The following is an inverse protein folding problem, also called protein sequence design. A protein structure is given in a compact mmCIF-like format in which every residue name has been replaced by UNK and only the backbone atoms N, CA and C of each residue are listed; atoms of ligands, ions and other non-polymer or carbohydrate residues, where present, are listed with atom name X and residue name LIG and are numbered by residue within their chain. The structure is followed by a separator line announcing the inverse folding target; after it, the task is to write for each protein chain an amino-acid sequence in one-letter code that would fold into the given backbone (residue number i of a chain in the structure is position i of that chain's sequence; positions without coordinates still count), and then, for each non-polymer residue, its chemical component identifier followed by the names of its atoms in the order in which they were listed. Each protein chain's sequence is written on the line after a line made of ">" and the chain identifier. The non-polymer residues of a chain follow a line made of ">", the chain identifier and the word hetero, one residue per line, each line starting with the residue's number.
data_IF_451965311455
#
_entry.id   IF_451965311455
#
_cell.length_a   1.000
_cell.length_b   1.000
_cell.length_c   1.000
_cell.angle_alpha   90.00
_cell.angle_beta   90.00
_cell.angle_gamma   90.00
#
_symmetry.space_group_name_H-M   'P 1'
#
loop_
_entity.id
_entity.type
_entity.pdbx_description
1 polymer ?
#
# COMPACT_ATOMS: atom_id res chain seq x y z
N UNK A 1 -12.72 -16.95 3.38
CA UNK A 1 -11.74 -16.22 2.98
C UNK A 1 -11.00 -15.21 3.89
N UNK A 2 -10.13 -15.28 4.24
CA UNK A 2 -10.03 -14.02 5.44
C UNK A 2 -10.21 -12.40 5.21
N UNK A 3 -10.20 -12.10 3.53
CA UNK A 3 -9.94 -11.35 3.40
C UNK A 3 -11.01 -11.01 2.25
N UNK A 4 -11.45 -9.77 2.40
CA UNK A 4 -12.52 -10.15 1.20
C UNK A 4 -12.29 -9.55 -0.33
N UNK A 5 -12.57 -9.62 -1.27
CA UNK A 5 -11.81 -9.40 -2.35
C UNK A 5 -11.28 -8.11 -2.67
N UNK A 6 -12.03 -7.11 -2.45
CA UNK A 6 -11.62 -5.89 -2.23
C UNK A 6 -10.65 -5.78 -1.74
N UNK A 7 -10.54 -6.27 -0.80
CA UNK A 7 -9.38 -5.87 0.68
C UNK A 7 -7.92 -6.36 -0.22
N UNK A 8 -7.92 -7.50 -0.57
CA UNK A 8 -6.93 -8.03 -1.62
C UNK A 8 -6.00 -6.94 -2.54
N UNK A 9 -7.26 -6.38 -3.45
CA UNK A 9 -7.19 -5.26 -4.42
C UNK A 9 -6.39 -4.11 -3.89
N UNK A 10 -6.36 -3.52 -2.79
CA UNK A 10 -6.06 -2.87 -1.72
C UNK A 10 -4.45 -2.88 -1.34
N UNK A 11 -4.93 -4.18 -0.70
CA UNK A 11 -3.19 -5.20 -0.51
C UNK A 11 -2.16 -4.84 -1.57
N UNK A 12 -2.77 -5.27 -2.64
CA UNK A 12 -1.65 -5.44 -3.91
C UNK A 12 -1.82 -4.21 -4.19
N UNK A 13 -2.25 -2.83 -3.96
CA UNK A 13 -1.54 -1.81 -4.44
C UNK A 13 -0.73 -0.91 -3.19
N UNK A 14 -0.87 -1.54 -2.14
CA UNK A 14 0.00 -1.18 -1.03
C UNK A 14 1.64 -1.20 -1.44
N UNK A 15 1.35 -3.14 -1.58
CA UNK A 15 2.58 -3.68 -1.97
C UNK A 15 3.24 -3.11 -3.50
N UNK A 16 2.22 -2.44 -4.25
CA UNK A 16 2.91 -1.91 -5.47
C UNK A 16 3.35 -0.71 -5.43
N UNK A 17 2.98 0.07 -4.72
CA UNK A 17 3.53 1.68 -4.14
C UNK A 17 4.77 1.27 -3.51
N UNK A 18 4.77 0.57 -2.43
CA UNK A 18 6.24 0.43 -1.92
C UNK A 18 7.68 -0.07 -2.97
N UNK A 19 7.25 -0.93 -3.88
CA UNK A 19 8.02 -1.54 -4.74
C UNK A 19 8.11 -0.64 -5.93
N UNK A 20 6.83 0.45 -6.17
CA UNK A 20 7.47 1.77 -7.13
C UNK A 20 8.60 2.91 -6.21
N UNK A 21 8.06 2.83 -5.15
CA UNK A 21 8.79 4.08 -3.94
C UNK A 21 10.90 3.55 -4.04
N UNK A 22 11.19 2.13 -4.28
CA UNK A 22 12.19 1.86 -4.09
C UNK A 22 12.35 1.26 -5.33
N UNK A 23 11.54 1.60 -6.49
CA UNK A 23 12.17 1.27 -8.19
C UNK A 23 12.52 2.63 -8.76
N UNK A 24 12.09 3.42 -8.50
CA UNK A 24 12.28 5.18 -8.67
C UNK A 24 13.50 5.71 -7.90
N UNK A 25 14.00 5.35 -6.56
CA UNK A 25 14.98 5.34 -6.10
C UNK A 25 16.22 4.77 -6.35
N UNK A 26 16.26 2.97 -7.27
CA UNK A 26 16.82 2.70 -8.24
C UNK A 26 16.86 3.49 -9.59
N UNK A 27 16.16 4.20 -9.61
CA UNK A 27 16.08 4.57 -11.44
C UNK A 27 16.99 6.10 -11.29
N UNK A 28 16.77 6.95 -10.26
CA UNK A 28 17.60 8.04 -9.86
C UNK A 28 19.08 7.86 -9.79
N UNK A 29 19.76 7.00 -9.60
CA UNK A 29 20.95 6.59 -9.15
C UNK A 29 21.95 7.78 -7.99
N UNK A 30 21.31 8.31 -7.91
CA UNK A 30 21.73 9.66 -6.75
C UNK A 30 20.92 9.22 -5.22
N UNK A 31 21.81 8.79 -4.20
CA UNK A 31 20.93 8.76 -2.63
C UNK A 31 21.08 10.14 -2.65
N UNK A 32 21.64 11.01 -2.48
CA UNK A 32 21.23 12.67 -2.31
C UNK A 32 20.45 13.29 -3.47
N UNK A 33 19.82 12.55 -4.14
CA UNK A 33 18.74 12.82 -5.08
C UNK A 33 17.21 13.35 -4.72
N UNK A 34 16.61 14.53 -5.15
CA UNK A 34 15.53 14.86 -4.46
C UNK A 34 14.07 14.23 -4.67
N UNK A 35 14.41 12.99 -4.92
CA UNK A 35 13.03 11.96 -5.32
C UNK A 35 13.73 11.05 -4.61
N UNK A 36 14.89 10.29 -4.35
CA UNK A 36 15.53 9.54 -3.17
C UNK A 36 15.22 10.31 -1.92
N UNK A 37 15.21 11.44 -1.55
CA UNK A 37 14.96 12.13 -0.36
C UNK A 37 13.80 12.20 -0.16
N UNK A 38 12.97 12.75 -1.02
CA UNK A 38 11.53 13.41 -0.38
C UNK A 38 10.06 12.74 -0.80
N UNK A 39 10.83 12.23 -2.11
CA UNK A 39 9.41 11.35 -3.06
C UNK A 39 9.23 10.06 -2.67
N UNK A 40 10.08 9.15 -2.24
CA UNK A 40 10.23 7.91 -2.54
C UNK A 40 9.81 7.43 -0.98
N UNK A 41 10.27 8.25 0.41
CA UNK A 41 9.95 7.62 1.46
C UNK A 41 8.44 8.24 1.54
N UNK A 42 7.86 9.31 1.00
CA UNK A 42 6.53 9.67 1.09
C UNK A 42 5.74 8.52 0.69
N UNK A 43 6.12 7.95 -0.44
CA UNK A 43 5.50 6.58 -2.01
C UNK A 43 5.36 5.59 -0.45
N UNK A 44 6.96 5.22 -0.45
CA UNK A 44 6.81 4.23 0.58
C UNK A 44 5.59 4.26 1.39
N UNK A 45 5.94 4.90 2.56
CA UNK A 45 5.06 4.91 3.78
C UNK A 45 3.17 5.24 3.44
N UNK A 46 2.92 5.60 2.66
CA UNK A 46 1.77 5.52 1.44
C UNK A 46 1.47 4.31 1.58
N UNK A 47 2.35 3.40 1.01
CA UNK A 47 2.37 2.52 0.74
C UNK A 47 2.35 1.54 1.67
N UNK A 48 2.74 1.00 2.86
CA UNK A 48 2.45 0.79 4.26
C UNK A 48 1.04 1.28 5.05
N UNK A 49 1.24 2.42 4.82
CA UNK A 49 -0.33 2.80 5.14
C UNK A 49 -1.54 2.24 4.55
N UNK A 50 -1.72 1.77 3.28
CA UNK A 50 -2.28 1.16 2.46
C UNK A 50 -2.39 -0.37 2.81
N UNK A 51 -1.47 -0.69 3.23
CA UNK A 51 -1.19 -2.59 3.41
C UNK A 51 -1.68 -2.35 5.19
N UNK A 52 -1.83 -1.38 5.80
CA UNK A 52 -2.41 -1.27 7.27
C UNK A 52 -3.53 -1.11 6.70
N UNK A 53 -4.40 -0.15 6.25
CA UNK A 53 -5.65 0.18 5.61
C UNK A 53 -6.02 -1.57 5.43
N UNK A 54 -5.66 -1.77 4.21
CA UNK A 54 -6.33 -3.15 3.82
C UNK A 54 -6.36 -4.37 5.47
N UNK A 55 -5.14 -4.44 5.97
CA UNK A 55 -5.18 -5.60 6.70
C UNK A 55 -6.51 -4.99 7.83
N UNK A 56 -6.48 -3.78 8.31
CA UNK A 56 -7.37 -3.62 9.27
C UNK A 56 -8.57 -3.31 8.84
N UNK A 57 -9.40 -3.40 7.85
CA UNK A 57 -10.74 -3.01 7.31
C UNK A 57 -11.16 -4.31 7.05
N UNK A 58 -11.75 -5.17 8.23
CA UNK A 58 -12.58 -5.97 8.08
C UNK A 58 -14.22 -5.70 7.63
N UNK A 59 -14.25 -5.42 5.73
CA UNK A 59 -16.14 -5.54 5.72
C UNK A 59 -16.59 -6.75 6.46
N UNK A 60 -17.61 -6.03 7.25
CA UNK A 60 -18.92 -7.13 7.82
C UNK A 60 -19.69 -7.27 6.85
N UNK A 61 -19.66 -8.81 6.38
CA UNK A 61 -20.69 -9.83 5.70
C UNK A 61 -22.15 -8.63 5.22
N UNK A 62 -22.72 -8.32 4.51
CA UNK A 62 -24.43 -8.00 4.31
C UNK A 62 -25.20 -8.75 5.61
N UNK A 63 -24.48 -10.35 5.14
CA UNK A 63 -25.52 -11.54 5.71
C UNK A 63 -25.65 -11.25 7.27
N UNK A 64 -24.65 -10.40 8.17
CA UNK A 64 -25.23 -10.30 9.38
C UNK A 64 -25.87 -8.86 9.81
N UNK A 65 -27.12 -8.92 8.56
CA UNK A 65 -27.54 -7.79 9.12
C UNK A 65 -29.28 -8.58 9.07
N UNK A 66 -29.13 -9.73 8.85
CA UNK A 66 -30.66 -10.16 8.65
C UNK A 66 -30.95 -11.41 9.22
N UNK A 67 -30.03 -11.59 10.61
CA UNK A 67 -30.55 -12.29 12.01
C UNK A 67 -30.76 -11.71 13.39
#
# INVERSE_FOLDING_TARGET
>A
MLFDRSNYLILILGIFLILVGFSIMRLENEVYGFISLYVAPIVIISGYGTVIAAILTRRKKVTDLTE
#
